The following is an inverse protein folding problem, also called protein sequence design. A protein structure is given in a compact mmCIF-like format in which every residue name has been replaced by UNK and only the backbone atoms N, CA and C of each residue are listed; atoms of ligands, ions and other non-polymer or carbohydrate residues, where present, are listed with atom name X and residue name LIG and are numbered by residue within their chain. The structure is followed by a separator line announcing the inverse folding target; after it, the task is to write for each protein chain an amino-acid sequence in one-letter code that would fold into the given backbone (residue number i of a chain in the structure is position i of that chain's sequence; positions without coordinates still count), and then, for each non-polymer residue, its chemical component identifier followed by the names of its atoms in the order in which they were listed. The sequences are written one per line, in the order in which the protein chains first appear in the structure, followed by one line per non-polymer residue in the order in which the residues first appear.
data_IF_638626390367
#
_entry.id   IF_638626390367
#
_cell.length_a   1.000
_cell.length_b   1.000
_cell.length_c   1.000
_cell.angle_alpha   90.00
_cell.angle_beta   90.00
_cell.angle_gamma   90.00
#
_symmetry.space_group_name_H-M   'P 1'
#
loop_
_entity.id
_entity.type
_entity.pdbx_description
1 polymer ?
#
# COMPACT_ATOMS: atom_id res chain seq x y z
N UNK A 1 3.84 7.43 -27.37
CA UNK A 1 4.53 6.72 -26.10
C UNK A 1 4.31 5.24 -25.61
N UNK A 2 5.43 4.74 -25.62
CA UNK A 2 6.13 3.14 -25.79
C UNK A 2 5.30 2.89 -24.35
N UNK A 3 4.04 2.57 -23.86
CA UNK A 3 3.97 1.20 -22.53
C UNK A 3 4.62 0.32 -22.65
N UNK A 4 5.33 0.80 -21.49
CA UNK A 4 6.44 -0.57 -21.91
C UNK A 4 6.11 -1.74 -20.87
N UNK A 5 5.82 -2.90 -21.78
CA UNK A 5 5.23 -4.07 -21.33
C UNK A 5 6.53 -4.61 -20.84
N UNK A 6 5.99 -5.01 -19.46
CA UNK A 6 6.42 -5.77 -18.56
C UNK A 6 6.62 -7.60 -19.23
N UNK A 7 7.70 -7.80 -19.93
CA UNK A 7 7.85 -9.23 -20.02
C UNK A 7 7.47 -10.33 -18.67
N UNK A 8 6.90 -9.88 -18.03
CA UNK A 8 6.61 -10.56 -16.70
C UNK A 8 5.46 -11.00 -16.92
N UNK A 9 5.47 -12.79 -17.24
CA UNK A 9 4.32 -13.54 -17.23
C UNK A 9 3.64 -13.52 -15.41
N UNK A 10 2.48 -13.69 -15.29
CA UNK A 10 2.39 -13.40 -13.84
C UNK A 10 1.99 -14.82 -13.68
N UNK A 11 2.03 -15.30 -12.26
CA UNK A 11 1.56 -16.47 -12.47
C UNK A 11 0.86 -16.54 -11.53
N UNK A 12 -0.80 -17.08 -11.41
CA UNK A 12 -1.84 -17.14 -10.63
C UNK A 12 -0.96 -17.61 -9.23
N UNK A 13 -1.58 -16.89 -8.35
CA UNK A 13 -0.98 -17.14 -6.76
C UNK A 13 0.28 -16.87 -6.51
N UNK A 14 1.10 -16.11 -7.41
CA UNK A 14 2.08 -15.21 -6.98
C UNK A 14 1.72 -14.45 -6.07
N UNK A 15 2.54 -14.37 -4.69
CA UNK A 15 2.51 -13.20 -3.22
C UNK A 15 3.85 -12.51 -3.67
N UNK A 16 3.49 -11.18 -3.85
CA UNK A 16 4.51 -10.33 -4.19
C UNK A 16 5.20 -9.60 -2.58
N UNK A 17 6.11 -10.10 -2.15
CA UNK A 17 6.68 -9.59 -0.76
C UNK A 17 6.96 -8.48 -0.69
N UNK A 18 6.67 -7.54 0.29
CA UNK A 18 7.74 -6.58 0.09
C UNK A 18 8.61 -5.95 0.51
N UNK A 19 9.99 -5.66 -0.14
CA UNK A 19 11.31 -5.70 0.49
C UNK A 19 10.97 -4.69 1.57
N UNK A 20 12.11 -5.09 2.62
CA UNK A 20 11.88 -4.09 4.35
C UNK A 20 11.90 -3.00 4.00
N UNK A 21 13.12 -2.72 2.85
CA UNK A 21 13.09 -0.85 2.68
C UNK A 21 11.71 -0.47 2.35
N UNK A 22 11.00 -0.99 1.51
CA UNK A 22 9.55 -0.67 1.05
C UNK A 22 8.82 0.03 2.19
N UNK A 23 8.54 -0.67 3.21
CA UNK A 23 7.51 0.05 4.49
C UNK A 23 8.16 1.02 5.27
N UNK A 24 9.52 1.10 5.24
CA UNK A 24 10.64 1.78 6.04
C UNK A 24 10.22 3.35 5.25
N UNK A 25 10.04 3.46 3.76
CA UNK A 25 9.89 4.44 3.11
C UNK A 25 8.42 5.41 3.53
N UNK A 26 7.29 4.58 4.33
CA UNK A 26 6.08 5.33 4.61
C UNK A 26 6.11 5.25 6.04
N UNK A 27 6.82 4.97 6.79
CA UNK A 27 7.19 4.58 8.29
C UNK A 27 7.00 5.61 8.99
N UNK A 28 7.75 7.19 8.04
CA UNK A 28 8.07 8.58 8.34
C UNK A 28 6.52 9.19 8.54
N UNK A 29 5.44 8.61 7.69
CA UNK A 29 4.52 9.27 7.23
C UNK A 29 3.31 9.04 8.45
N UNK A 30 2.98 7.61 8.89
CA UNK A 30 2.01 7.13 9.97
C UNK A 30 2.27 7.77 11.30
N UNK A 31 1.04 8.22 11.62
CA UNK A 31 0.93 9.22 13.00
C UNK A 31 1.76 7.89 14.10
N UNK A 32 2.13 9.12 14.61
CA UNK A 32 2.83 8.15 15.84
C UNK A 32 1.58 7.70 17.24
N UNK A 33 2.33 6.43 17.85
CA UNK A 33 1.57 5.77 18.72
C UNK A 33 0.15 4.99 18.13
N UNK A 34 -0.12 5.23 17.13
CA UNK A 34 -1.10 4.14 16.35
C UNK A 34 -0.93 2.95 16.38
N UNK A 35 -1.65 2.16 16.46
CA UNK A 35 -1.41 0.38 16.10
C UNK A 35 -1.55 0.17 14.70
N UNK A 36 -0.54 -0.11 13.85
CA UNK A 36 -0.60 -0.54 12.42
C UNK A 36 -1.29 -2.35 12.12
N UNK A 37 -1.75 -1.95 11.34
CA UNK A 37 -2.82 -3.20 10.81
C UNK A 37 -2.50 -3.65 9.21
N UNK A 38 -2.15 -5.00 8.60
CA UNK A 38 -1.63 -5.08 7.64
C UNK A 38 -2.52 -6.31 6.98
N UNK A 39 -4.01 -5.83 6.50
CA UNK A 39 -4.98 -7.10 6.03
C UNK A 39 -4.44 -7.57 5.03
N UNK A 40 -3.65 -7.97 4.29
CA UNK A 40 -3.16 -8.50 3.11
C UNK A 40 -1.57 -8.86 3.71
N UNK A 41 -1.12 -9.70 5.11
CA UNK A 41 0.38 -9.50 5.11
C UNK A 41 1.07 -10.30 4.82
N UNK A 42 0.36 -11.19 4.08
CA UNK A 42 0.84 -12.76 3.41
C UNK A 42 2.30 -13.04 4.54
N UNK A 43 3.70 -13.19 4.26
CA UNK A 43 4.60 -13.53 4.97
C UNK A 43 4.79 -12.44 6.40
N UNK A 44 3.87 -11.67 6.72
CA UNK A 44 4.36 -11.00 7.66
C UNK A 44 5.35 -9.59 7.32
N UNK A 45 5.87 -9.58 5.87
CA UNK A 45 6.94 -8.79 5.76
C UNK A 45 6.74 -6.82 5.94
N UNK A 46 6.02 -6.72 5.87
CA UNK A 46 5.15 -5.51 6.16
C UNK A 46 5.28 -4.82 7.77
N UNK A 47 4.65 -6.30 8.39
CA UNK A 47 4.36 -6.20 9.69
C UNK A 47 5.98 -5.85 10.57
N UNK A 48 6.54 -7.38 10.18
CA UNK A 48 8.20 -7.25 10.69
C UNK A 48 9.01 -6.30 10.43
N UNK A 49 8.60 -4.94 9.32
CA UNK A 49 9.55 -4.17 9.06
C UNK A 49 9.08 -2.78 10.15
N UNK A 50 7.97 -2.84 10.15
CA UNK A 50 7.27 -1.51 11.05
C UNK A 50 7.37 -2.07 12.68
N UNK A 51 7.19 -3.44 13.05
CA UNK A 51 7.28 -3.07 14.70
C UNK A 51 8.70 -2.90 15.45
N UNK A 52 9.71 -2.25 14.60
CA UNK A 52 10.37 -1.27 15.36
C UNK A 52 10.06 -0.30 15.96
N UNK A 53 8.64 0.60 15.16
CA UNK A 53 8.61 1.85 15.22
C UNK A 53 7.18 1.56 16.08
N UNK A 54 6.03 1.14 15.57
CA UNK A 54 4.95 0.66 15.66
C UNK A 54 4.51 -1.27 16.47
N UNK A 55 3.40 -0.88 17.23
CA UNK A 55 2.79 -2.18 17.48
C UNK A 55 1.91 -2.34 16.01
N UNK A 56 2.49 -3.18 15.30
CA UNK A 56 2.28 -3.89 14.27
C UNK A 56 1.73 -4.94 14.25
N UNK A 57 0.54 -5.34 13.52
CA UNK A 57 -0.14 -6.86 13.55
C UNK A 57 -0.52 -6.99 11.97
N UNK A 58 -0.69 -8.24 11.29
CA UNK A 58 -1.51 -8.42 10.26
C UNK A 58 -2.09 -9.56 10.24
N UNK A 59 -3.15 -9.94 9.06
CA UNK A 59 -3.85 -10.77 8.63
C UNK A 59 -3.72 -11.34 7.35
N UNK A 60 -4.36 -11.96 6.70
CA UNK A 60 -4.15 -12.90 5.52
C UNK A 60 -5.38 -13.87 4.99
N UNK A 61 -5.73 -14.02 3.75
CA UNK A 61 -7.26 -14.63 3.17
C UNK A 61 -6.38 -16.12 3.14
N UNK A 62 -4.77 -16.18 3.04
CA UNK A 62 -4.83 -17.61 3.29
C UNK A 62 -4.73 -18.07 5.04
N UNK A 63 -5.12 -17.46 5.60
CA UNK A 63 -5.31 -17.57 6.72
C UNK A 63 -6.75 -17.86 7.70
N UNK A 64 -7.88 -17.55 6.45
CA UNK A 64 -9.07 -17.86 6.66
C UNK A 64 -9.87 -16.20 7.04
N UNK A 65 -8.95 -15.04 6.85
CA UNK A 65 -9.07 -13.49 7.17
C UNK A 65 -9.42 -13.10 5.64
N UNK A 66 -11.03 -12.52 5.76
CA UNK A 66 -11.30 -11.96 4.34
C UNK A 66 -11.69 -10.39 4.76
N UNK A 67 -10.62 -9.41 4.53
CA UNK A 67 -10.23 -8.17 4.83
C UNK A 67 -11.67 -7.35 3.95
N UNK A 68 -12.46 -7.60 2.99
CA UNK A 68 -13.24 -7.08 2.81
C UNK A 68 -14.92 -7.62 2.95
N UNK A 69 -14.69 -8.38 4.29
CA UNK A 69 -15.90 -8.33 4.97
C UNK A 69 -15.71 -8.18 6.66
N UNK A 70 -14.23 -7.39 6.99
CA UNK A 70 -14.25 -7.17 8.43
C UNK A 70 -14.65 -5.56 8.59
N UNK A 71 -15.74 -5.65 9.70
CA UNK A 71 -16.17 -4.76 9.72
C UNK A 71 -15.18 -3.96 11.29
N UNK A 72 -14.44 -4.33 11.24
CA UNK A 72 -13.35 -3.34 12.72
C UNK A 72 -12.95 -2.42 12.22
N UNK A 73 -12.68 -1.66 13.15
CA UNK A 73 -12.42 0.17 12.68
C UNK A 73 -11.09 -0.52 13.44
N UNK A 74 -9.78 -0.14 12.82
CA UNK A 74 -8.84 0.13 12.86
C UNK A 74 -7.82 1.77 12.99
N UNK A 75 -7.18 1.65 13.64
CA UNK A 75 -6.24 3.12 13.42
C UNK A 75 -5.39 3.51 12.36
N UNK A 76 -5.14 2.84 12.09
CA UNK A 76 -4.02 2.47 10.74
C UNK A 76 -3.90 1.48 9.91
N UNK A 77 -4.14 1.31 8.70
CA UNK A 77 -4.10 0.04 7.99
C UNK A 77 -2.89 0.68 6.67
N UNK A 78 -1.36 -0.23 6.88
CA UNK A 78 -0.82 0.20 6.10
C UNK A 78 -0.65 -1.46 5.42
N UNK A 79 -1.01 -1.31 4.38
CA UNK A 79 -0.46 -2.57 2.84
C UNK A 79 -0.05 -2.47 1.53
N UNK A 80 0.20 -3.76 1.17
CA UNK A 80 0.84 -3.78 -0.09
C UNK A 80 -1.04 -4.89 -0.54
N UNK A 81 -1.96 -4.29 -1.18
CA UNK A 81 -3.28 -5.13 -1.60
C UNK A 81 -3.06 -5.74 -2.66
N UNK A 82 -3.46 -6.62 -2.94
CA UNK A 82 -3.40 -7.48 -4.29
C UNK A 82 -3.91 -6.62 -5.51
N UNK A 83 -3.44 -6.60 -6.15
CA UNK A 83 -3.45 -5.47 -7.04
C UNK A 83 -4.67 -5.37 -7.75
N UNK A 84 -4.81 -6.77 -8.50
CA UNK A 84 -6.66 -7.09 -9.25
C UNK A 84 -7.73 -6.50 -8.46
N UNK A 85 -7.51 -6.19 -6.96
CA UNK A 85 -8.93 -5.75 -6.07
C UNK A 85 -8.34 -4.58 -5.11
N UNK A 86 -7.55 -3.24 -5.60
CA UNK A 86 -6.55 -2.99 -4.78
C UNK A 86 -7.87 -1.76 -4.86
N UNK A 87 -8.75 -1.66 -5.75
CA UNK A 87 -9.77 -0.38 -5.47
C UNK A 87 -10.69 -0.72 -4.15
N UNK A 88 -11.19 -2.33 -4.42
CA UNK A 88 -11.94 -2.22 -3.09
C UNK A 88 -11.26 -2.10 -1.78
N UNK A 89 -10.08 -2.88 -1.76
CA UNK A 89 -9.48 -2.34 -0.73
C UNK A 89 -9.13 -1.37 -0.10
N UNK A 90 -8.49 -0.31 -0.74
CA UNK A 90 -8.60 1.07 -0.76
C UNK A 90 -10.33 2.01 0.34
N UNK A 91 -11.54 1.76 -1.14
CA UNK A 91 -12.53 2.26 -0.44
C UNK A 91 -12.92 1.37 0.77
N UNK A 92 -13.39 0.17 0.61
CA UNK A 92 -12.75 -0.81 2.06
C UNK A 92 -12.26 -0.01 3.25
N UNK A 93 -10.70 0.21 3.42
CA UNK A 93 -9.84 0.78 4.44
C UNK A 93 -10.09 2.15 4.72
N UNK A 94 -10.92 2.88 4.15
CA UNK A 94 -11.17 4.62 3.73
C UNK A 94 -12.72 4.21 5.01
N UNK A 95 -13.38 3.54 4.65
CA UNK A 95 -14.54 2.91 5.68
C UNK A 95 -14.07 2.83 7.40
N UNK A 96 -12.98 2.22 7.11
CA UNK A 96 -12.44 1.20 8.61
C UNK A 96 -11.26 1.44 9.10
N UNK A 97 -10.52 2.47 8.80
CA UNK A 97 -9.49 3.26 9.60
C UNK A 97 -9.40 4.52 9.11
N UNK A 98 -8.91 5.37 10.50
CA UNK A 98 -8.18 6.71 10.11
C UNK A 98 -6.95 6.92 9.37
N UNK A 99 -6.04 6.07 9.36
CA UNK A 99 -5.01 6.46 8.54
C UNK A 99 -4.86 5.11 7.57
N UNK A 100 -5.27 5.02 6.26
CA UNK A 100 -4.62 4.56 5.01
C UNK A 100 -3.83 4.87 4.53
N UNK A 101 -2.85 3.94 4.42
CA UNK A 101 -1.49 3.49 3.24
C UNK A 101 -1.54 2.34 2.54
N UNK A 102 -1.66 2.33 1.21
CA UNK A 102 -1.22 1.70 0.05
C UNK A 102 -0.12 1.67 -0.73
N UNK A 103 0.38 0.89 -1.21
CA UNK A 103 1.45 0.44 -2.11
C UNK A 103 0.71 0.20 -3.36
N UNK A 104 1.09 1.02 -3.93
CA UNK A 104 0.54 0.75 -5.49
C UNK A 104 1.36 1.04 -6.73
N UNK A 105 1.26 1.10 -7.91
CA UNK A 105 1.98 1.44 -9.09
C UNK A 105 1.35 3.21 -8.99
N UNK A 106 2.35 3.61 -9.42
CA UNK A 106 2.86 4.69 -9.45
C UNK A 106 1.84 5.75 -10.47
N UNK A 107 1.04 5.03 -11.52
CA UNK A 107 0.19 5.73 -12.39
C UNK A 107 -1.48 5.50 -11.66
N UNK A 108 -1.20 5.05 -10.27
CA UNK A 108 -2.44 4.20 -9.68
C UNK A 108 -3.77 5.33 -9.97
N UNK A 109 -3.52 6.38 -9.48
CA UNK A 109 -3.92 7.65 -9.03
C UNK A 109 -4.55 8.73 -10.56
N UNK A 110 -4.03 8.15 -11.55
CA UNK A 110 -4.09 8.91 -13.10
C UNK A 110 -6.13 8.44 -13.28
N UNK A 111 -6.48 7.15 -13.18
CA UNK A 111 -7.57 6.83 -14.05
C UNK A 111 -8.67 7.71 -13.58
N UNK A 112 -9.75 7.79 -14.69
CA UNK A 112 -10.68 8.69 -14.16
C UNK A 112 -11.76 8.22 -12.99
N UNK A 113 -11.55 6.48 -13.50
CA UNK A 113 -12.88 5.68 -12.37
C UNK A 113 -12.08 5.55 -10.70
N UNK A 114 -11.43 6.46 -10.56
CA UNK A 114 -10.67 6.67 -9.76
C UNK A 114 -10.74 7.73 -8.68
N UNK A 115 -10.99 9.13 -9.31
CA UNK A 115 -11.17 10.33 -8.88
C UNK A 115 -11.65 10.36 -7.26
N UNK A 116 -12.85 9.51 -7.22
CA UNK A 116 -13.62 9.40 -5.87
C UNK A 116 -12.15 9.36 -5.04
N UNK A 117 -11.49 8.67 -4.87
CA UNK A 117 -10.47 7.98 -4.18
C UNK A 117 -9.46 9.41 -3.73
N UNK A 118 -9.42 10.10 -4.79
CA UNK A 118 -8.05 11.19 -4.79
C UNK A 118 -8.80 12.62 -5.06
N UNK A 119 -8.66 12.94 -6.08
CA UNK A 119 -9.03 14.23 -6.86
C UNK A 119 -10.59 14.98 -5.86
N UNK A 120 -11.31 14.20 -5.45
CA UNK A 120 -12.92 13.95 -4.78
C UNK A 120 -13.01 13.73 -3.66
N UNK A 121 -11.26 13.38 -2.95
CA UNK A 121 -11.76 12.84 -1.39
C UNK A 121 -10.65 13.43 -0.59
N UNK A 122 -11.22 14.19 0.17
CA UNK A 122 -10.41 15.34 1.01
C UNK A 122 -9.35 14.49 1.90
N UNK A 123 -9.55 13.02 2.40
CA UNK A 123 -8.57 12.59 2.76
C UNK A 123 -7.50 11.95 2.53
N UNK A 124 -7.32 12.52 1.39
CA UNK A 124 -6.09 11.89 0.35
C UNK A 124 -4.91 13.16 0.92
N UNK A 125 -3.94 12.95 1.21
CA UNK A 125 -3.33 13.76 2.41
C UNK A 125 -1.58 13.92 1.15
N UNK A 126 -1.17 12.34 0.64
CA UNK A 126 0.57 12.41 0.30
C UNK A 126 0.15 11.26 -0.51
N UNK A 127 1.32 11.51 -1.40
CA UNK A 127 1.62 10.45 -2.23
C UNK A 127 3.60 10.52 -2.33
N UNK A 128 3.59 9.62 -1.39
CA UNK A 128 5.25 9.21 -1.04
C UNK A 128 5.84 7.88 -2.77
N UNK A 129 6.52 8.73 -3.68
CA UNK A 129 7.32 8.22 -5.06
C UNK A 129 8.41 7.56 -4.70
N UNK A 130 8.54 6.09 -4.71
CA UNK A 130 9.41 5.11 -4.84
C UNK A 130 10.19 5.47 -5.70
N UNK A 131 11.85 6.33 -5.47
CA UNK A 131 12.58 6.31 -6.48
C UNK A 131 13.60 4.73 -6.90
N UNK A 132 13.50 4.02 -6.09
CA UNK A 132 13.97 2.36 -6.47
C UNK A 132 13.40 1.82 -6.53
N UNK A 133 13.11 1.14 -7.81
CA UNK A 133 12.36 0.30 -8.33
C UNK A 133 12.51 -1.38 -7.17
N UNK A 134 11.30 -1.66 -7.30
CA UNK A 134 10.98 -2.41 -6.14
C UNK A 134 11.63 -4.52 -7.37
N UNK A 135 12.34 -4.88 -6.56
CA UNK A 135 12.52 -6.09 -7.23
C UNK A 135 11.30 -7.15 -6.41
N UNK A 136 10.52 -7.69 -6.52
CA UNK A 136 9.48 -8.71 -6.01
C UNK A 136 10.29 -10.22 -5.56
N UNK A 137 11.16 -10.56 -6.44
CA UNK A 137 11.62 -12.28 -6.29
C UNK A 137 13.28 -12.08 -6.87
N UNK A 138 13.73 -12.45 -5.48
CA UNK A 138 15.27 -12.35 -5.54
C UNK A 138 15.69 -13.91 -6.13
N UNK A 139 15.70 -13.55 -7.69
CA UNK A 139 16.40 -14.53 -8.77
C UNK A 139 17.21 -13.87 -9.56
N UNK A 140 18.36 -14.76 -9.71
CA UNK A 140 19.23 -14.61 -10.89
C UNK A 140 18.51 -14.07 -12.05
N UNK A 141 18.61 -12.78 -12.80
CA UNK A 141 17.92 -12.03 -13.99
C UNK A 141 16.48 -11.56 -13.45
N UNK A 142 16.15 -11.27 -12.40
CA UNK A 142 15.32 -10.64 -11.97
C UNK A 142 15.25 -9.39 -12.32
N UNK A 143 14.49 -8.90 -13.26
CA UNK A 143 14.09 -7.42 -13.50
C UNK A 143 13.21 -6.33 -12.79
N UNK A 144 13.52 -5.29 -12.28
CA UNK A 144 13.14 -4.31 -11.33
C UNK A 144 11.46 -4.26 -11.80
N UNK A 145 10.19 -4.22 -11.05
CA UNK A 145 9.12 -4.17 -11.62
C UNK A 145 8.93 -2.58 -12.07
N UNK A 146 7.27 -2.37 -12.16
CA UNK A 146 7.08 -1.20 -12.15
C UNK A 146 7.38 0.08 -11.42
N UNK A 147 7.86 1.55 -11.44
CA UNK A 147 7.68 2.20 -9.99
C UNK A 147 6.91 2.50 -9.27
N UNK A 148 6.66 2.19 -8.19
CA UNK A 148 5.63 2.03 -7.34
C UNK A 148 5.54 3.35 -6.29
N UNK A 149 4.67 3.78 -5.66
CA UNK A 149 4.28 4.65 -4.58
C UNK A 149 3.74 4.34 -3.28
N UNK A 150 3.35 5.12 -2.56
CA UNK A 150 2.97 5.11 -1.40
C UNK A 150 1.66 6.10 -1.52
N UNK A 151 0.34 5.78 -1.46
CA UNK A 151 -0.77 6.48 -1.69
C UNK A 151 -1.25 6.67 0.29
N UNK A 152 -1.29 7.95 0.91
CA UNK A 152 -1.85 8.00 1.76
C UNK A 152 -3.22 8.74 2.32
N UNK A 153 -3.72 8.35 2.98
CA UNK A 153 -4.80 9.12 3.38
C UNK A 153 -5.35 8.99 5.33
N UNK A 154 -6.11 9.83 5.51
CA UNK A 154 -5.54 10.38 7.09
C UNK A 154 -7.08 11.16 7.20
N UNK A 155 -7.65 10.54 8.26
CA UNK A 155 -9.28 11.39 8.70
C UNK A 155 -8.91 13.01 8.89
N UNK A 156 -7.97 13.01 9.85
CA UNK A 156 -7.88 14.36 10.28
C UNK A 156 -6.82 15.44 9.23
N UNK A 157 -6.91 15.21 7.90
CA UNK A 157 -5.96 15.44 6.59
C UNK A 157 -6.73 16.70 6.23
N UNK A 158 -6.26 17.81 6.49
CA UNK A 158 -7.22 19.13 5.67
C UNK A 158 -6.08 19.84 4.90
N UNK A 159 -6.69 20.57 3.35
CA UNK A 159 -5.90 20.91 2.91
C UNK A 159 -5.73 20.21 1.37
N UNK A 160 -4.35 20.50 0.42
CA UNK A 160 -3.76 19.48 -0.75
C UNK A 160 -3.28 18.56 -0.25
N UNK A 161 -3.06 17.43 -1.25
CA UNK A 161 -2.21 16.40 -0.80
C UNK A 161 -0.76 16.89 -1.52
N UNK A 162 -0.05 16.07 -0.88
CA UNK A 162 1.55 16.41 -0.68
C UNK A 162 2.24 15.59 -1.65
N UNK A 163 3.15 15.42 -2.25
CA UNK A 163 4.36 14.65 -2.78
C UNK A 163 5.19 14.72 -1.93
N UNK A 164 5.51 13.32 -1.73
CA UNK A 164 6.82 13.11 -1.17
C UNK A 164 7.63 12.14 -1.81
N UNK A 165 9.46 12.38 -1.73
CA UNK A 165 10.49 11.18 -2.30
C UNK A 165 11.05 10.18 -1.28
N UNK A 166 11.06 9.04 -1.66
CA UNK A 166 11.93 8.19 -1.04
C UNK A 166 13.03 7.00 -1.63
N UNK A 167 13.86 6.89 -0.81
CA UNK A 167 14.78 6.10 -1.59
C UNK A 167 14.25 4.87 -2.14
#
# INVERSE_FOLDING_TARGET
MSQRHSNYTRVPGEKYYSPAWVPCCVAPHIPRGVIVFDPACGEGAIVKALSDRFVAHGRDLDQGYDFLKDDEHHQAIVTNPPFAIARQFIEHALRQADFVAMLTRIDYDSAATRQHLFRDNPRFSKKVVLTKRIVWFERPGAAPSFNHCWLIWGSEHRGAPTLAYAP
#
